data_IF_771074219214
#
_entry.id   IF_771074219214
#
_cell.length_a   1.000
_cell.length_b   1.000
_cell.length_c   1.000
_cell.angle_alpha   90.00
_cell.angle_beta   90.00
_cell.angle_gamma   90.00
#
_symmetry.space_group_name_H-M   'P 1'
#
loop_
_entity.id
_entity.type
_entity.pdbx_description
1 polymer ?
#
# COMPACT_ATOMS: atom_id res chain seq x y z
N UNK A 1 -18.29 26.66 31.09
CA UNK A 1 -16.81 26.96 31.02
C UNK A 1 -16.52 26.98 30.01
N UNK A 2 -16.39 27.88 29.04
CA UNK A 2 -15.63 28.26 27.61
C UNK A 2 -14.40 27.19 27.47
N UNK A 3 -14.48 26.40 26.64
CA UNK A 3 -12.74 25.53 26.99
C UNK A 3 -11.62 26.80 25.87
N UNK A 4 -10.72 26.49 26.54
CA UNK A 4 -9.44 28.11 26.00
C UNK A 4 -8.47 26.99 25.71
N UNK A 5 -7.48 26.97 25.14
CA UNK A 5 -5.96 26.52 24.55
C UNK A 5 -5.30 27.65 25.03
N UNK A 6 -4.19 27.33 26.22
CA UNK A 6 -3.07 28.46 26.01
C UNK A 6 -1.64 28.01 25.17
N UNK A 7 -1.31 28.81 24.28
CA UNK A 7 0.25 28.09 23.68
C UNK A 7 0.87 29.38 23.72
N UNK A 8 1.68 29.18 24.95
CA UNK A 8 2.58 30.62 25.29
C UNK A 8 2.01 31.39 25.88
N UNK A 9 2.31 32.78 25.20
CA UNK A 9 1.89 33.96 25.80
C UNK A 9 -0.49 34.19 24.57
N UNK A 10 -0.60 32.95 24.08
CA UNK A 10 -1.44 33.29 22.95
C UNK A 10 -2.83 32.47 24.05
N UNK A 11 -4.18 32.95 24.55
CA UNK A 11 -5.26 32.13 24.80
C UNK A 11 -6.53 32.02 23.46
N UNK A 12 -6.22 31.11 23.14
CA UNK A 12 -6.81 30.83 21.74
C UNK A 12 -8.69 29.69 22.41
N UNK A 13 -9.09 30.58 21.67
CA UNK A 13 -10.97 30.19 22.14
C UNK A 13 -11.57 29.11 21.10
N UNK A 14 -12.11 29.11 21.84
CA UNK A 14 -13.18 27.70 20.68
C UNK A 14 -12.75 27.62 19.46
N UNK A 15 -13.63 28.92 19.25
CA UNK A 15 -13.95 29.42 17.53
C UNK A 15 -12.73 29.84 16.71
N UNK A 16 -11.96 30.18 16.88
CA UNK A 16 -10.22 30.48 16.70
C UNK A 16 -9.41 29.09 16.83
N UNK A 17 -10.04 27.97 17.20
CA UNK A 17 -9.20 26.56 17.44
C UNK A 17 -9.98 26.09 16.28
N UNK A 18 -10.77 26.26 15.16
CA UNK A 18 -11.96 25.24 14.31
C UNK A 18 -10.71 26.19 13.09
N UNK A 19 -10.68 27.43 13.35
CA UNK A 19 -9.90 28.48 12.42
C UNK A 19 -8.43 28.25 12.19
N UNK A 20 -7.37 27.38 13.21
CA UNK A 20 -6.30 27.39 13.26
C UNK A 20 -6.50 25.63 12.38
N UNK A 21 -7.26 24.53 13.10
CA UNK A 21 -7.32 23.52 12.42
C UNK A 21 -7.47 23.53 10.99
N UNK A 22 -8.53 24.31 10.39
CA UNK A 22 -8.65 24.61 9.03
C UNK A 22 -7.34 25.23 8.30
N UNK A 23 -6.20 26.01 9.06
CA UNK A 23 -5.78 26.64 8.45
C UNK A 23 -4.34 26.16 8.08
N UNK A 24 -3.86 24.99 8.94
CA UNK A 24 -2.78 24.24 9.38
C UNK A 24 -3.35 22.46 8.59
N UNK A 25 -4.86 22.43 8.02
CA UNK A 25 -4.85 21.20 7.60
C UNK A 25 -5.15 20.27 8.19
N UNK A 26 -5.38 20.24 9.62
CA UNK A 26 -5.57 19.14 10.47
C UNK A 26 -6.75 18.73 10.58
N UNK A 27 -8.37 19.78 10.06
CA UNK A 27 -9.32 18.92 10.19
C UNK A 27 -9.47 17.09 9.58
N UNK A 28 -8.78 17.60 8.75
CA UNK A 28 -9.01 16.03 7.86
C UNK A 28 -8.74 14.80 8.89
N UNK A 29 -7.58 14.72 9.34
CA UNK A 29 -7.32 13.91 10.61
C UNK A 29 -8.02 13.55 11.63
N UNK A 30 -8.86 14.89 12.17
CA UNK A 30 -9.91 15.25 13.53
C UNK A 30 -11.02 14.40 12.88
N UNK A 31 -11.40 14.31 11.75
CA UNK A 31 -12.62 14.08 10.48
C UNK A 31 -12.71 12.09 10.92
N UNK A 32 -11.15 11.65 10.40
CA UNK A 32 -10.35 10.39 10.54
C UNK A 32 -10.79 9.87 11.73
N UNK A 33 -10.07 10.62 12.93
CA UNK A 33 -10.23 10.02 14.19
C UNK A 33 -11.92 9.80 15.03
N UNK A 34 -12.98 10.99 14.67
CA UNK A 34 -14.09 10.51 15.14
C UNK A 34 -14.71 9.30 14.31
N UNK A 35 -14.27 9.47 12.88
CA UNK A 35 -15.39 7.96 12.18
C UNK A 35 -14.99 6.82 12.42
N UNK A 36 -13.65 6.86 13.05
CA UNK A 36 -13.18 5.90 13.92
C UNK A 36 -13.33 5.54 15.32
N UNK A 37 -13.56 6.34 15.58
CA UNK A 37 -14.10 6.28 17.22
C UNK A 37 -15.97 5.49 17.24
N UNK A 38 -16.58 6.41 16.19
CA UNK A 38 -17.67 6.02 16.11
C UNK A 38 -18.22 4.59 15.27
N UNK A 39 -16.65 4.05 15.00
CA UNK A 39 -17.40 2.41 14.22
C UNK A 39 -17.04 1.83 14.92
N UNK A 40 -16.08 2.01 15.97
CA UNK A 40 -15.28 1.05 17.08
C UNK A 40 -15.40 1.38 18.55
N UNK A 41 -16.96 2.18 18.52
CA UNK A 41 -17.89 2.20 20.23
C UNK A 41 -19.00 0.79 20.69
N UNK A 42 -19.33 0.40 19.52
CA UNK A 42 -19.73 -0.78 19.71
C UNK A 42 -19.09 -1.84 20.32
N UNK A 43 -17.86 -1.78 19.95
CA UNK A 43 -17.02 -3.10 20.14
C UNK A 43 -16.19 -2.88 21.79
N UNK A 44 -16.10 -4.18 22.48
CA UNK A 44 -15.20 -4.44 23.73
C UNK A 44 -14.30 -5.30 23.40
N UNK A 45 -12.96 -4.85 24.64
CA UNK A 45 -12.07 -5.75 24.67
C UNK A 45 -12.42 -6.57 25.92
N UNK A 46 -11.86 -7.44 25.90
CA UNK A 46 -11.56 -8.39 27.07
C UNK A 46 -10.77 -7.79 28.32
N UNK A 47 -10.53 -7.96 29.68
CA UNK A 47 -9.50 -7.66 30.38
C UNK A 47 -8.55 -8.26 30.46
N UNK A 48 -8.23 -9.07 29.36
CA UNK A 48 -6.85 -9.65 29.35
C UNK A 48 -6.19 -9.15 28.03
N UNK A 49 -6.92 -8.85 26.77
CA UNK A 49 -6.50 -7.77 25.72
C UNK A 49 -6.36 -6.59 26.28
N UNK A 50 -7.48 -5.95 27.15
CA UNK A 50 -6.96 -4.73 27.72
C UNK A 50 -5.83 -4.48 28.78
N UNK A 51 -5.71 -5.11 29.25
CA UNK A 51 -3.84 -5.23 29.99
C UNK A 51 -2.56 -5.43 29.08
N UNK A 52 -2.76 -6.02 28.26
CA UNK A 52 -1.94 -6.70 27.20
C UNK A 52 -2.10 -5.05 26.34
N UNK A 53 -2.66 -4.70 25.32
CA UNK A 53 -2.94 -3.61 25.01
C UNK A 53 -2.15 -2.17 25.69
N UNK A 54 -2.29 -2.05 27.16
CA UNK A 54 -1.42 -0.95 27.54
C UNK A 54 -0.36 -1.40 28.07
N UNK A 55 0.42 -2.90 28.13
CA UNK A 55 1.59 -2.82 28.27
C UNK A 55 2.36 -2.24 27.32
N UNK A 56 1.72 -3.11 25.82
CA UNK A 56 2.11 -2.76 24.81
C UNK A 56 2.84 -1.05 24.83
N UNK A 57 1.56 -0.14 24.89
CA UNK A 57 1.84 0.98 25.02
C UNK A 57 2.86 1.86 25.86
N UNK A 58 2.47 0.80 27.01
CA UNK A 58 3.74 1.86 27.46
C UNK A 58 4.97 1.22 27.63
N UNK A 59 5.63 -0.34 26.82
CA UNK A 59 6.90 -0.42 26.18
C UNK A 59 7.11 1.02 25.31
N UNK A 60 6.35 1.01 24.68
CA UNK A 60 6.16 2.09 23.29
C UNK A 60 6.38 3.22 23.69
N UNK A 61 5.80 4.11 24.48
CA UNK A 61 6.48 4.94 25.50
C UNK A 61 7.21 5.27 26.45
N UNK A 62 8.25 3.90 26.33
CA UNK A 62 9.48 3.50 27.05
C UNK A 62 9.12 4.62 29.16
N UNK A 63 7.72 3.83 29.54
CA UNK A 63 6.99 3.88 30.80
C UNK A 63 7.18 2.76 31.30
N UNK A 64 8.37 2.94 32.90
CA UNK A 64 8.62 1.67 33.17
C UNK A 64 8.63 1.73 34.30
N UNK A 65 7.94 2.73 34.78
CA UNK A 65 7.56 2.81 36.38
C UNK A 65 6.28 3.77 36.25
N UNK A 66 5.80 4.00 37.88
CA UNK A 66 4.54 4.44 38.17
C UNK A 66 4.87 6.50 38.14
N UNK A 67 6.08 6.47 38.56
CA UNK A 67 6.72 8.09 38.60
C UNK A 67 6.51 8.29 36.61
N UNK A 68 7.33 7.47 35.96
CA UNK A 68 7.45 7.75 34.89
C UNK A 68 5.73 7.93 34.31
N UNK A 69 4.87 7.15 34.30
CA UNK A 69 3.49 7.04 34.24
C UNK A 69 3.08 8.53 34.38
N UNK A 70 3.32 8.67 35.43
CA UNK A 70 2.79 10.14 36.03
C UNK A 70 3.23 11.33 35.62
N UNK A 71 4.50 11.32 35.26
CA UNK A 71 5.46 12.15 34.36
C UNK A 71 4.87 12.45 32.55
N UNK A 72 4.65 11.51 32.34
CA UNK A 72 3.92 11.29 31.00
C UNK A 72 3.01 11.60 30.72
N UNK A 73 1.56 11.24 31.69
CA UNK A 73 0.66 12.13 31.94
C UNK A 73 0.22 13.17 32.05
N UNK A 74 0.96 14.03 33.07
CA UNK A 74 1.09 15.41 33.27
C UNK A 74 1.77 15.67 31.77
N UNK A 75 2.53 15.59 31.18
CA UNK A 75 3.49 15.92 29.74
C UNK A 75 2.34 16.08 28.72
N UNK A 76 1.90 14.95 28.52
CA UNK A 76 0.05 15.03 27.84
C UNK A 76 -1.31 15.40 28.21
N UNK A 77 -1.07 16.06 29.28
CA UNK A 77 -2.56 16.56 29.87
C UNK A 77 -3.35 15.63 29.94
N UNK A 78 -3.06 14.11 29.87
CA UNK A 78 -3.84 13.17 30.06
C UNK A 78 -4.29 12.44 31.21
N UNK A 79 -5.74 11.96 31.69
CA UNK A 79 -5.76 11.51 32.54
C UNK A 79 -5.52 9.49 32.16
N UNK A 80 -5.31 9.19 33.38
CA UNK A 80 -5.05 7.53 32.93
C UNK A 80 -6.12 6.78 32.43
N UNK A 81 -7.56 7.16 32.59
CA UNK A 81 -8.49 6.78 31.61
C UNK A 81 -8.55 6.76 29.70
N UNK A 82 -7.98 7.94 29.72
CA UNK A 82 -7.33 8.19 28.64
C UNK A 82 -6.35 7.94 28.41
N UNK A 83 -5.37 7.38 28.87
CA UNK A 83 -4.09 6.47 28.48
C UNK A 83 -5.00 5.23 28.28
N UNK A 84 -5.75 4.46 29.00
CA UNK A 84 -5.87 3.18 28.61
C UNK A 84 -6.75 3.17 27.35
N UNK A 85 -7.99 4.38 27.51
CA UNK A 85 -8.54 4.17 26.08
C UNK A 85 -7.41 4.35 24.30
N UNK A 86 -6.67 5.20 24.75
CA UNK A 86 -5.55 5.53 23.89
C UNK A 86 -4.42 4.08 23.62
N UNK A 87 -4.27 3.01 24.64
CA UNK A 87 -3.97 1.65 24.41
C UNK A 87 -4.86 0.95 24.00
N UNK A 88 -6.07 0.65 24.61
CA UNK A 88 -6.95 -0.24 23.63
C UNK A 88 -7.76 0.29 22.08
N UNK A 89 -6.99 1.76 21.89
CA UNK A 89 -7.98 2.22 20.78
C UNK A 89 -7.42 0.87 19.18
N UNK A 90 -6.03 1.10 19.07
CA UNK A 90 -5.63 -0.20 18.18
C UNK A 90 -6.41 -1.57 17.80
N UNK A 91 -6.24 -1.86 19.33
CA UNK A 91 -7.14 -3.28 19.48
C UNK A 91 -8.62 -3.40 19.21
N UNK A 92 -9.17 -2.21 18.86
CA UNK A 92 -10.25 -1.76 18.69
C UNK A 92 -10.81 -2.22 17.27
N UNK A 93 -9.58 -1.22 16.62
CA UNK A 93 -9.45 -1.03 15.20
C UNK A 93 -9.40 -2.10 14.43
N UNK A 94 -8.36 -3.23 15.12
CA UNK A 94 -8.21 -4.32 14.58
C UNK A 94 -9.75 -5.37 14.60
N UNK A 95 -9.97 -5.31 15.16
CA UNK A 95 -11.35 -5.86 15.85
C UNK A 95 -12.65 -5.76 14.86
N UNK A 96 -12.82 -4.12 14.62
CA UNK A 96 -13.50 -3.44 13.51
C UNK A 96 -13.29 -4.04 12.29
N UNK A 97 -12.27 -4.19 11.67
CA UNK A 97 -11.51 -4.40 10.32
C UNK A 97 -12.08 -5.86 10.21
N UNK A 98 -11.19 -6.53 11.10
CA UNK A 98 -11.75 -8.22 10.99
C UNK A 98 -12.88 -8.27 10.72
N UNK A 99 -13.90 -7.81 11.64
CA UNK A 99 -15.51 -8.24 11.46
C UNK A 99 -15.87 -7.78 10.56
N UNK A 100 -15.57 -6.39 9.70
CA UNK A 100 -16.01 -5.97 8.21
C UNK A 100 -15.69 -6.35 6.90
N UNK A 101 -14.08 -6.79 7.40
CA UNK A 101 -14.02 -6.95 6.02
C UNK A 101 -13.10 -8.83 5.89
N UNK A 102 -13.05 -9.20 7.39
CA UNK A 102 -12.31 -10.25 6.65
C UNK A 102 -12.46 -10.89 6.24
N UNK A 103 -14.18 -11.40 5.94
CA UNK A 103 -15.04 -12.35 5.41
C UNK A 103 -14.95 -11.84 3.53
N UNK A 104 -14.27 -11.11 3.21
CA UNK A 104 -14.26 -10.15 1.99
C UNK A 104 -13.04 -10.28 1.62
N UNK A 105 -11.82 -10.66 2.19
CA UNK A 105 -11.07 -10.86 1.79
C UNK A 105 -10.14 -11.53 0.90
N UNK A 106 -10.93 -12.71 0.67
CA UNK A 106 -10.58 -13.84 -0.46
C UNK A 106 -10.74 -13.06 -2.10
N UNK A 107 -12.38 -12.59 -2.21
CA UNK A 107 -12.82 -12.14 -3.08
C UNK A 107 -11.93 -10.77 -3.26
N UNK A 108 -11.93 -10.12 -2.35
CA UNK A 108 -11.08 -8.86 -2.66
C UNK A 108 -9.78 -8.91 -3.46
N UNK A 109 -8.97 -10.04 -2.71
CA UNK A 109 -7.82 -10.13 -3.13
C UNK A 109 -7.69 -11.37 -4.24
N UNK A 110 -8.70 -12.20 -5.10
CA UNK A 110 -8.69 -12.51 -6.49
C UNK A 110 -9.14 -11.37 -7.42
N UNK A 111 -9.72 -10.35 -7.17
CA UNK A 111 -10.29 -9.22 -7.88
C UNK A 111 -8.50 -8.53 -8.18
N UNK A 112 -7.77 -8.23 -6.68
CA UNK A 112 -6.61 -6.98 -7.06
C UNK A 112 -5.56 -8.39 -7.69
N UNK A 113 -5.61 -9.70 -7.94
CA UNK A 113 -4.72 -10.37 -7.97
C UNK A 113 -3.50 -10.10 -9.29
N UNK A 114 -4.08 -9.86 -10.34
CA UNK A 114 -3.33 -9.33 -11.54
C UNK A 114 -2.84 -8.29 -11.18
N UNK A 115 -3.03 -7.21 -10.56
CA UNK A 115 -2.29 -6.09 -9.68
C UNK A 115 -1.23 -6.27 -8.60
N UNK A 116 -1.82 -7.71 -8.37
CA UNK A 116 -0.54 -7.90 -7.55
C UNK A 116 0.40 -8.39 -7.53
N UNK A 117 0.12 -10.09 -8.78
CA UNK A 117 1.36 -10.42 -9.38
C UNK A 117 2.86 -9.77 -10.35
N UNK A 118 3.53 -10.06 -9.67
CA UNK A 118 4.70 -9.47 -10.78
C UNK A 118 5.57 -10.69 -11.66
N UNK A 119 6.42 -9.88 -11.95
CA UNK A 119 6.41 -10.59 -13.25
C UNK A 119 7.80 -10.27 -13.62
N UNK A 120 8.80 -11.28 -14.06
CA UNK A 120 10.23 -11.08 -14.80
C UNK A 120 10.13 -11.42 -16.28
N UNK A 121 10.35 -10.19 -17.02
CA UNK A 121 10.34 -10.54 -18.80
C UNK A 121 11.38 -10.28 -19.34
N UNK A 122 11.66 -10.63 -20.53
CA UNK A 122 12.66 -10.05 -21.50
C UNK A 122 12.61 -9.22 -22.72
N UNK A 123 13.13 -8.10 -22.70
CA UNK A 123 12.26 -6.91 -23.46
C UNK A 123 13.58 -6.28 -24.52
N UNK A 124 13.42 -6.64 -26.25
CA UNK A 124 14.42 -5.83 -26.82
C UNK A 124 13.37 -4.96 -27.10
N UNK A 125 13.77 -3.59 -28.09
CA UNK A 125 12.66 -2.48 -28.33
C UNK A 125 13.56 -1.93 -29.43
N UNK A 126 13.17 -1.73 -30.79
CA UNK A 126 14.03 -1.03 -31.55
C UNK A 126 13.25 0.15 -32.24
N UNK A 127 13.32 0.84 -33.13
CA UNK A 127 12.23 1.34 -34.14
C UNK A 127 12.49 0.99 -35.41
N UNK A 128 13.15 -0.05 -35.60
CA UNK A 128 13.18 -1.04 -37.01
C UNK A 128 12.39 -2.08 -37.12
N UNK A 129 11.36 -2.30 -37.57
CA UNK A 129 10.57 -3.14 -37.33
C UNK A 129 11.49 -4.75 -38.12
N UNK A 130 11.81 -4.34 -39.50
CA UNK A 130 12.59 -5.30 -39.79
C UNK A 130 13.88 -6.20 -39.26
N UNK A 131 14.75 -5.38 -38.72
CA UNK A 131 15.57 -5.65 -37.49
C UNK A 131 14.77 -6.63 -36.40
N UNK A 132 13.78 -6.33 -35.87
CA UNK A 132 12.94 -6.85 -34.83
C UNK A 132 12.69 -8.09 -35.55
N UNK A 133 12.09 -8.61 -36.40
CA UNK A 133 11.76 -9.43 -36.68
C UNK A 133 13.14 -10.32 -37.14
N UNK A 134 14.32 -10.32 -37.99
CA UNK A 134 15.43 -10.71 -38.03
C UNK A 134 15.83 -11.05 -36.53
N UNK A 135 15.82 -10.31 -35.27
CA UNK A 135 16.34 -10.55 -34.05
C UNK A 135 15.06 -11.45 -33.76
N UNK A 136 14.00 -11.52 -33.65
CA UNK A 136 13.14 -12.59 -33.04
C UNK A 136 13.52 -13.89 -33.89
N UNK A 137 13.49 -14.23 -35.37
CA UNK A 137 14.35 -15.39 -36.04
C UNK A 137 15.19 -16.28 -35.26
N UNK A 138 16.21 -15.49 -34.86
CA UNK A 138 17.77 -15.89 -34.26
C UNK A 138 17.39 -16.29 -33.04
N UNK A 139 16.57 -15.95 -32.22
CA UNK A 139 16.03 -15.82 -31.03
C UNK A 139 15.42 -17.14 -30.91
N UNK A 140 14.62 -17.90 -31.80
CA UNK A 140 13.69 -18.69 -32.02
C UNK A 140 14.00 -19.98 -32.17
N UNK A 141 14.96 -19.48 -32.92
CA UNK A 141 15.85 -20.91 -33.92
C UNK A 141 17.47 -21.13 -33.09
N UNK A 142 17.34 -20.70 -31.47
CA UNK A 142 18.75 -20.30 -30.77
C UNK A 142 19.93 -20.14 -31.16
N UNK A 143 20.30 -18.94 -32.26
CA UNK A 143 21.46 -18.71 -33.13
C UNK A 143 22.09 -17.84 -31.87
N UNK A 144 21.52 -17.11 -31.39
CA UNK A 144 22.03 -16.10 -30.24
C UNK A 144 21.04 -16.14 -29.55
N UNK A 145 21.88 -16.07 -27.94
CA UNK A 145 21.06 -15.37 -27.13
C UNK A 145 20.10 -14.46 -26.80
N UNK A 146 18.61 -14.05 -26.56
CA UNK A 146 17.94 -12.81 -25.84
C UNK A 146 19.02 -11.87 -25.45
N UNK A 147 19.78 -12.29 -24.39
CA UNK A 147 20.62 -11.70 -23.57
C UNK A 147 21.74 -10.73 -24.82
N UNK A 148 22.36 -11.40 -25.29
CA UNK A 148 23.15 -10.66 -26.14
C UNK A 148 22.46 -10.00 -27.44
N UNK A 149 21.22 -10.15 -28.03
CA UNK A 149 20.55 -9.47 -29.33
C UNK A 149 20.14 -7.82 -28.21
N UNK A 150 19.57 -8.22 -26.71
CA UNK A 150 19.41 -7.06 -26.07
C UNK A 150 20.67 -5.96 -25.98
N UNK A 151 21.65 -6.57 -25.60
CA UNK A 151 22.87 -5.56 -25.57
C UNK A 151 23.28 -4.86 -26.55
N UNK A 152 23.38 -5.66 -27.70
CA UNK A 152 23.60 -4.98 -29.32
C UNK A 152 22.82 -4.46 -29.41
N UNK A 153 21.36 -4.50 -29.41
CA UNK A 153 20.42 -3.75 -30.58
C UNK A 153 19.22 -3.41 -29.88
N UNK A 154 18.98 -3.68 -28.57
CA UNK A 154 17.87 -2.99 -27.72
C UNK A 154 18.35 -1.48 -27.60
N UNK A 155 17.40 -0.45 -27.89
CA UNK A 155 17.65 0.94 -28.07
C UNK A 155 16.68 1.67 -25.98
N UNK A 156 16.38 0.84 -25.80
CA UNK A 156 15.62 0.86 -24.51
C UNK A 156 16.75 0.78 -23.00
N UNK A 157 16.83 1.22 -21.89
CA UNK A 157 17.72 1.36 -21.21
C UNK A 157 17.98 -0.30 -20.12
N UNK A 158 17.26 -1.12 -20.44
CA UNK A 158 17.05 -3.15 -20.57
C UNK A 158 18.10 -3.47 -20.79
N UNK A 159 18.42 -2.99 -21.91
CA UNK A 159 19.94 -3.27 -22.81
C UNK A 159 21.30 -3.48 -22.29
N UNK A 160 21.11 -2.55 -20.89
CA UNK A 160 22.21 -2.39 -20.10
C UNK A 160 22.23 -4.01 -19.08
N UNK A 161 21.31 -4.30 -18.82
CA UNK A 161 20.53 -5.68 -17.78
C UNK A 161 20.28 -6.64 -18.96
N UNK A 162 20.70 -7.13 -20.30
CA UNK A 162 20.73 -7.88 -21.60
C UNK A 162 19.16 -8.12 -21.41
N UNK A 163 18.65 -7.11 -21.35
CA UNK A 163 17.33 -7.10 -21.49
C UNK A 163 16.36 -7.15 -20.33
N UNK A 164 16.51 -8.19 -19.29
CA UNK A 164 16.04 -8.39 -18.00
C UNK A 164 15.39 -7.55 -17.58
N UNK A 165 13.72 -7.70 -17.19
CA UNK A 165 12.95 -6.72 -16.60
C UNK A 165 12.70 -7.44 -15.23
N UNK A 166 12.50 -6.77 -14.24
CA UNK A 166 11.73 -7.15 -13.20
C UNK A 166 12.25 -7.92 -11.37
N UNK A 167 11.65 -8.48 -11.07
CA UNK A 167 10.82 -8.55 -10.51
C UNK A 167 9.46 -6.86 -10.33
N UNK A 168 8.75 -6.95 -11.64
CA UNK A 168 7.86 -5.60 -11.28
C UNK A 168 6.56 -6.47 -11.20
N UNK A 169 5.58 -5.65 -10.55
CA UNK A 169 3.58 -5.58 -11.08
C UNK A 169 3.52 -5.98 -12.07
N UNK A 170 2.63 -7.20 -12.83
CA UNK A 170 2.34 -7.25 -14.26
C UNK A 170 1.76 -5.87 -14.84
N UNK A 171 1.01 -4.97 -13.91
CA UNK A 171 0.66 -4.19 -14.46
C UNK A 171 1.58 -2.68 -15.18
N UNK A 172 2.31 -2.90 -14.57
CA UNK A 172 3.97 -1.93 -14.47
C UNK A 172 4.19 -1.48 -16.40
N UNK A 173 4.39 -2.48 -16.87
CA UNK A 173 4.37 -2.61 -18.41
C UNK A 173 3.95 -1.74 -19.32
N UNK A 174 4.06 -1.28 -20.44
CA UNK A 174 2.92 -0.97 -21.60
C UNK A 174 1.55 -2.07 -21.78
N UNK A 175 0.46 -1.27 -21.38
CA UNK A 175 -1.12 -2.26 -21.53
C UNK A 175 -0.61 -3.03 -22.67
N UNK A 176 -0.32 -2.87 -23.55
CA UNK A 176 0.11 -3.79 -24.73
C UNK A 176 0.92 -5.15 -24.33
N UNK A 177 2.33 -4.87 -23.72
CA UNK A 177 3.02 -5.95 -22.84
C UNK A 177 2.47 -6.43 -21.68
N UNK A 178 1.77 -6.10 -21.26
CA UNK A 178 1.29 -6.74 -19.89
C UNK A 178 0.07 -7.32 -20.76
N UNK A 179 -0.49 -7.52 -21.18
CA UNK A 179 -1.96 -8.21 -21.83
C UNK A 179 -1.07 -9.54 -22.32
N UNK A 180 0.12 -9.11 -22.93
CA UNK A 180 1.05 -10.24 -23.75
C UNK A 180 1.47 -11.20 -22.68
N UNK A 181 2.21 -10.90 -21.13
CA UNK A 181 2.82 -11.45 -20.45
C UNK A 181 1.44 -12.04 -19.52
N UNK A 182 0.54 -11.57 -19.47
CA UNK A 182 -0.77 -11.80 -18.19
C UNK A 182 -1.05 -13.46 -19.31
N UNK A 183 -1.23 -13.87 -20.51
CA UNK A 183 -1.53 -15.00 -21.13
C UNK A 183 0.05 -15.78 -21.57
N UNK A 184 1.19 -15.57 -21.03
CA UNK A 184 2.20 -16.32 -21.23
C UNK A 184 2.48 -17.14 -20.65
N UNK A 185 2.92 -18.16 -21.05
CA UNK A 185 3.91 -19.21 -20.36
C UNK A 185 4.99 -18.91 -20.12
N UNK A 186 6.06 -19.21 -19.02
CA UNK A 186 7.26 -19.25 -18.60
C UNK A 186 8.23 -19.68 -19.96
N UNK A 187 9.08 -18.84 -20.48
CA UNK A 187 9.79 -18.98 -21.67
C UNK A 187 9.26 -18.59 -22.88
N UNK A 188 8.03 -18.59 -23.21
CA UNK A 188 7.00 -17.76 -24.07
C UNK A 188 7.28 -16.55 -24.90
N UNK A 189 8.28 -16.75 -25.80
CA UNK A 189 8.55 -15.51 -27.07
C UNK A 189 7.46 -15.23 -27.92
N UNK A 190 7.40 -14.10 -27.81
CA UNK A 190 6.20 -13.26 -28.55
C UNK A 190 6.89 -12.34 -30.05
N UNK A 191 6.13 -12.73 -31.21
CA UNK A 191 6.96 -11.86 -32.52
C UNK A 191 6.88 -10.66 -32.18
N UNK A 192 7.53 -9.87 -32.85
CA UNK A 192 7.88 -8.41 -33.07
C UNK A 192 6.74 -7.36 -33.21
N UNK A 193 5.91 -6.81 -32.21
CA UNK A 193 4.69 -5.78 -32.48
C UNK A 193 5.22 -4.65 -32.13
N UNK A 194 4.62 -3.65 -33.13
CA UNK A 194 4.54 -2.29 -32.88
C UNK A 194 3.58 -1.79 -31.27
N UNK A 195 4.51 -0.88 -30.86
CA UNK A 195 3.58 -0.31 -29.18
C UNK A 195 4.51 1.54 -29.33
N UNK A 196 3.46 1.95 -29.93
CA UNK A 196 3.91 3.45 -30.57
C UNK A 196 4.47 3.44 -31.49
N UNK A 197 6.30 4.01 -31.56
CA UNK A 197 6.92 4.05 -32.42
C UNK A 197 8.20 2.50 -32.49
N UNK A 198 7.95 1.83 -31.35
CA UNK A 198 9.12 0.78 -30.64
C UNK A 198 8.31 -0.53 -31.51
N UNK A 199 9.40 -0.93 -32.11
CA UNK A 199 9.15 -2.57 -32.33
C UNK A 199 9.50 -3.03 -31.33
N UNK A 200 8.73 -4.34 -30.41
CA UNK A 200 9.30 -4.83 -29.38
C UNK A 200 8.88 -6.28 -29.26
N UNK A 201 10.05 -7.06 -29.18
CA UNK A 201 9.85 -8.88 -28.70
C UNK A 201 9.95 -8.58 -26.97
N UNK A 202 9.03 -10.15 -27.17
CA UNK A 202 8.82 -9.95 -25.13
C UNK A 202 8.96 -11.30 -24.98
N UNK A 203 9.57 -11.75 -24.44
CA UNK A 203 9.51 -12.95 -23.75
C UNK A 203 9.28 -13.24 -21.72
N UNK A 204 8.42 -13.87 -21.47
CA UNK A 204 7.78 -14.31 -19.84
C UNK A 204 9.02 -15.38 -19.48
N UNK A 205 10.11 -14.31 -18.10
CA UNK A 205 10.83 -15.32 -17.76
C UNK A 205 10.19 -16.21 -16.52
N UNK A 206 9.40 -15.18 -15.62
CA UNK A 206 8.89 -16.11 -14.76
C UNK A 206 7.61 -14.98 -14.71
N UNK A 207 6.55 -16.09 -14.33
CA UNK A 207 5.62 -15.41 -13.38
C UNK A 207 5.36 -15.66 -11.69
N UNK A 208 5.29 -14.74 -10.86
CA UNK A 208 5.32 -14.67 -9.66
C UNK A 208 3.94 -14.08 -9.07
N UNK A 209 3.04 -15.35 -8.78
CA UNK A 209 1.50 -15.18 -8.44
C UNK A 209 1.56 -14.58 -7.03
N UNK A 210 1.28 -13.44 -6.82
CA UNK A 210 0.97 -13.25 -5.53
C UNK A 210 -0.01 -14.54 -4.52
N UNK A 211 0.50 -14.34 -3.21
CA UNK A 211 -0.22 -15.42 -2.40
C UNK A 211 -0.90 -14.80 -1.24
N UNK A 212 -2.06 -15.13 -0.75
CA UNK A 212 -3.00 -14.72 0.38
C UNK A 212 -2.20 -15.28 1.60
N UNK A 213 -0.95 -14.98 2.02
CA UNK A 213 -0.26 -14.97 3.11
C UNK A 213 -1.08 -13.98 3.99
N UNK A 214 -0.55 -13.72 5.52
CA UNK A 214 -1.09 -13.02 6.66
C UNK A 214 -0.22 -11.73 6.42
N UNK A 215 0.37 -11.52 5.50
CA UNK A 215 0.94 -10.09 5.08
C UNK A 215 -0.02 -9.46 4.41
N UNK A 216 -0.12 -10.08 2.77
CA UNK A 216 -1.37 -9.60 2.05
C UNK A 216 -2.55 -9.76 2.57
N UNK A 217 -2.90 -10.52 3.99
CA UNK A 217 -4.08 -10.64 4.49
C UNK A 217 -4.90 -9.20 5.25
N UNK A 218 -3.49 -8.45 6.23
CA UNK A 218 -3.48 -7.38 6.36
C UNK A 218 -3.79 -6.36 5.53
N UNK A 219 -2.88 -5.96 4.82
CA UNK A 219 -2.93 -5.56 3.26
C UNK A 219 -4.19 -5.10 3.14
N UNK A 220 -4.92 -6.25 2.47
CA UNK A 220 -6.20 -6.43 1.67
C UNK A 220 -7.17 -6.38 2.66
N UNK A 221 -7.45 -5.92 4.02
CA UNK A 221 -8.12 -6.04 4.75
C UNK A 221 -7.81 -3.99 5.50
N UNK A 222 -6.62 -3.49 5.24
CA UNK A 222 -6.20 -1.89 5.37
C UNK A 222 -6.88 -1.50 3.78
N UNK A 223 -6.61 -2.01 2.66
CA UNK A 223 -6.83 -1.04 1.90
C UNK A 223 -8.20 -0.73 2.01
N UNK A 224 -9.18 -1.84 1.89
CA UNK A 224 -10.49 -1.98 2.28
C UNK A 224 -10.83 -0.61 3.61
N UNK A 225 -10.62 -1.03 4.72
CA UNK A 225 -10.64 -0.21 5.41
C UNK A 225 -10.48 1.28 5.47
N UNK A 226 -9.26 1.46 4.46
CA UNK A 226 -8.98 2.82 3.83
C UNK A 226 -9.58 4.06 3.08
N UNK A 227 -10.32 2.91 2.19
CA UNK A 227 -11.42 2.92 0.86
C UNK A 227 -12.88 3.38 1.73
N UNK A 228 -13.01 2.92 2.41
CA UNK A 228 -13.81 3.01 3.58
C UNK A 228 -14.06 4.43 4.36
N UNK A 229 -13.01 4.61 5.08
CA UNK A 229 -12.77 5.75 5.84
C UNK A 229 -12.85 6.58 5.21
N UNK A 230 -12.47 6.87 4.20
CA UNK A 230 -11.80 8.08 2.92
C UNK A 230 -13.59 8.54 2.69
N UNK A 231 -14.21 7.62 2.08
CA UNK A 231 -15.73 7.42 2.03
C UNK A 231 -16.48 8.31 3.10
N UNK A 232 -16.02 7.69 4.30
CA UNK A 232 -17.14 8.19 5.51
C UNK A 232 -16.50 9.71 5.89
N UNK A 233 -15.62 10.16 5.53
CA UNK A 233 -14.69 11.20 5.94
C UNK A 233 -15.03 12.51 4.83
N UNK A 234 -15.56 11.70 3.69
CA UNK A 234 -16.10 12.96 2.73
C UNK A 234 -17.66 13.18 2.54
N UNK A 235 -18.41 12.25 3.25
CA UNK A 235 -19.90 12.32 3.66
C UNK A 235 -20.01 12.94 4.69
N UNK A 236 -19.31 13.47 5.39
CA UNK A 236 -19.41 14.06 6.88
C UNK A 236 -18.39 15.44 6.99
N UNK A 237 -18.11 15.98 5.76
CA UNK A 237 -18.22 17.30 5.23
C UNK A 237 -18.93 17.93 4.56
N UNK A 238 -19.85 17.32 3.93
CA UNK A 238 -20.75 17.87 2.66
C UNK A 238 -21.90 18.30 4.54
#
# INVERSE_FOLDING_TARGET
MTAVLQVGNQTIQADEMISLLRRYQVMPQVLRGIVIDEAIAPLTCSSEERQHAIAVFEQQQHITSDEARKGWLHRQGMTLAQLEELAIRPVLIEKFKSATWGHKVDSYFLRRKRDLDHVVYSLIRTKDLGLANELYFRILEGEQSFEELSRQYSEGPEAKMGGLIGPVPLVQPHPAIAKLLSVSQPGKLWSPRLVGEWAVIVRLEKLLPAQLDDVMYRRMVDEMFEAWLQEQVQQKRE
#
